data_IF_963383589466
#
_entry.id   IF_963383589466
#
_cell.length_a   1.000
_cell.length_b   1.000
_cell.length_c   1.000
_cell.angle_alpha   90.00
_cell.angle_beta   90.00
_cell.angle_gamma   90.00
#
_symmetry.space_group_name_H-M   'P 1'
#
loop_
_entity.id
_entity.type
_entity.pdbx_description
1 polymer ?
#
# COMPACT_ATOMS: atom_id res chain seq x y z
N UNK A 1 8.38 -13.47 8.06
CA UNK A 1 7.02 -12.98 8.26
C UNK A 1 6.47 -12.42 7.25
N UNK A 2 4.86 -12.78 7.06
CA UNK A 2 3.96 -12.45 5.92
C UNK A 2 3.96 -10.71 6.19
N UNK A 3 3.92 -10.06 5.15
CA UNK A 3 4.33 -8.69 5.43
C UNK A 3 2.91 -8.04 4.07
N UNK A 4 2.37 -7.18 4.30
CA UNK A 4 1.16 -6.59 3.65
C UNK A 4 0.92 -5.17 3.56
N UNK A 5 1.26 -4.60 1.89
CA UNK A 5 1.72 -3.48 1.80
C UNK A 5 1.02 -2.79 1.00
N UNK A 6 0.26 -1.58 1.16
CA UNK A 6 -0.81 -0.89 0.40
C UNK A 6 -0.35 -0.41 -0.59
N UNK A 7 -0.96 0.25 -1.46
CA UNK A 7 -0.50 1.11 -3.07
C UNK A 7 0.29 2.08 -2.19
N UNK A 8 -0.15 2.80 -1.48
CA UNK A 8 0.17 4.05 -1.01
C UNK A 8 2.31 4.02 -0.78
N UNK A 9 2.08 2.76 0.19
CA UNK A 9 3.35 2.17 0.75
C UNK A 9 4.40 2.10 -0.86
N UNK A 10 4.15 0.85 -1.52
CA UNK A 10 4.46 0.29 -2.56
C UNK A 10 4.83 1.48 -3.85
N UNK A 11 4.26 2.28 -3.75
CA UNK A 11 4.33 3.37 -4.55
C UNK A 11 5.83 3.83 -4.60
N UNK A 12 5.92 4.22 -3.43
CA UNK A 12 7.58 4.68 -3.01
C UNK A 12 8.37 4.29 -2.78
N UNK A 13 8.41 3.05 -3.55
CA UNK A 13 9.60 2.10 -4.13
C UNK A 13 10.05 3.00 -5.24
N UNK A 14 8.56 3.47 -6.15
CA UNK A 14 9.30 3.97 -7.27
C UNK A 14 9.43 4.92 -7.80
N UNK A 15 9.51 6.08 -6.64
CA UNK A 15 9.60 7.40 -6.65
C UNK A 15 10.85 7.96 -5.78
N UNK A 16 11.64 8.50 -6.49
CA UNK A 16 12.89 8.89 -5.57
C UNK A 16 11.96 10.14 -4.63
N UNK A 17 12.43 9.27 -3.39
CA UNK A 17 11.86 10.37 -2.40
C UNK A 17 12.83 10.63 -1.19
N UNK A 18 12.73 10.48 -0.19
CA UNK A 18 13.53 10.62 0.63
C UNK A 18 13.53 9.56 1.64
N UNK A 19 12.00 8.90 1.58
CA UNK A 19 11.46 7.88 2.38
C UNK A 19 11.43 6.68 1.98
N UNK A 20 11.99 6.65 0.13
CA UNK A 20 11.76 5.65 -0.78
C UNK A 20 12.44 4.20 -0.14
N UNK A 21 13.69 4.21 0.50
CA UNK A 21 14.42 3.34 1.11
C UNK A 21 13.71 2.37 2.01
N UNK A 22 13.12 3.07 2.63
CA UNK A 22 12.41 2.45 4.01
C UNK A 22 11.47 1.39 4.20
N UNK A 23 10.79 1.00 2.80
CA UNK A 23 9.90 -0.40 2.34
C UNK A 23 10.87 -1.13 1.96
N UNK A 24 12.65 -0.61 1.71
CA UNK A 24 13.05 -2.03 1.29
C UNK A 24 13.75 -2.84 1.91
N UNK A 25 13.80 -1.86 3.51
CA UNK A 25 13.87 -2.77 4.45
C UNK A 25 13.02 -3.85 5.28
N UNK A 26 11.85 -3.26 4.74
CA UNK A 26 10.89 -4.20 5.39
C UNK A 26 10.77 -5.23 4.54
N UNK A 27 11.31 -4.98 3.38
CA UNK A 27 10.79 -6.36 2.15
C UNK A 27 12.17 -7.36 2.66
N UNK A 28 12.94 -6.89 2.68
CA UNK A 28 14.02 -7.77 3.16
C UNK A 28 13.74 -8.40 4.35
N UNK A 29 13.21 -8.22 5.15
CA UNK A 29 12.43 -8.83 6.44
C UNK A 29 11.61 -9.81 6.31
N UNK A 30 10.78 -9.71 4.88
CA UNK A 30 9.89 -10.43 4.74
C UNK A 30 10.03 -12.08 3.83
N UNK A 31 9.10 -12.94 4.58
CA UNK A 31 9.17 -14.04 4.04
C UNK A 31 8.44 -14.35 2.65
N UNK A 32 7.32 -13.25 3.00
CA UNK A 32 5.90 -13.47 1.69
C UNK A 32 5.62 -12.05 1.46
N UNK A 33 5.45 -11.60 0.39
CA UNK A 33 4.69 -10.20 0.32
C UNK A 33 3.26 -10.60 -0.19
N UNK A 34 2.64 -9.74 0.68
CA UNK A 34 1.14 -9.63 -0.07
C UNK A 34 0.54 -8.68 -0.46
N UNK A 35 -0.06 -8.28 -1.20
CA UNK A 35 -0.89 -7.39 -1.81
C UNK A 35 -2.13 -7.95 -2.64
N UNK A 36 -3.15 -6.66 -2.20
CA UNK A 36 -4.41 -6.88 -2.17
C UNK A 36 -4.82 -6.33 -4.16
N UNK A 37 -5.46 -6.98 -4.75
CA UNK A 37 -5.84 -7.04 -6.17
C UNK A 37 -5.95 -5.87 -6.52
N UNK A 38 -6.57 -4.95 -6.02
CA UNK A 38 -7.24 -3.45 -6.50
C UNK A 38 -5.38 -2.48 -6.85
N UNK A 39 -4.59 -3.52 -5.65
CA UNK A 39 -3.28 -2.43 -5.64
C UNK A 39 -2.54 -1.88 -7.33
N UNK A 40 -2.76 -2.56 -8.25
CA UNK A 40 -1.77 -2.83 -9.60
C UNK A 40 -3.10 -1.27 -10.04
N UNK A 41 -4.24 -1.47 -10.27
CA UNK A 41 -5.25 -0.37 -10.95
C UNK A 41 -5.10 0.79 -10.04
N UNK A 42 -4.65 0.81 -9.03
CA UNK A 42 -4.68 2.12 -7.89
C UNK A 42 -2.92 2.55 -8.70
N UNK A 43 -2.55 1.99 -8.44
CA UNK A 43 -1.37 2.79 -8.92
C UNK A 43 -0.63 2.55 -10.14
N UNK A 44 -1.07 1.93 -11.07
CA UNK A 44 -1.38 3.11 -12.40
C UNK A 44 -2.32 3.41 -12.91
N UNK A 45 -3.62 4.41 -11.94
CA UNK A 45 -4.33 5.31 -12.27
C UNK A 45 -3.46 6.63 -11.77
N UNK A 46 -2.52 6.36 -10.79
CA UNK A 46 -1.71 7.60 -10.12
C UNK A 46 -0.32 8.07 -11.26
N UNK A 47 -0.04 6.60 -11.61
CA UNK A 47 0.91 7.11 -12.47
C UNK A 47 0.13 7.81 -14.02
N UNK A 48 -1.08 7.16 -14.50
CA UNK A 48 -1.10 7.84 -15.43
C UNK A 48 -1.78 9.49 -15.39
N UNK A 49 -2.09 9.62 -14.14
CA UNK A 49 -2.35 11.22 -14.02
C UNK A 49 -1.08 11.83 -13.91
N UNK A 50 0.18 11.47 -13.41
CA UNK A 50 1.36 11.95 -13.60
C UNK A 50 1.94 12.16 -14.66
N UNK A 51 1.56 11.58 -15.92
CA UNK A 51 1.96 11.61 -17.48
C UNK A 51 1.10 12.58 -17.46
N UNK A 52 -0.55 12.39 -17.29
CA UNK A 52 -1.19 13.96 -18.22
C UNK A 52 -0.58 14.92 -17.42
N UNK A 53 -0.38 15.20 -16.39
CA UNK A 53 0.03 16.28 -15.50
C UNK A 53 1.80 16.71 -16.05
N UNK A 54 2.20 15.79 -17.37
CA UNK A 54 4.09 15.96 -17.78
C UNK A 54 4.54 15.98 -16.42
N UNK A 55 4.33 15.67 -15.49
CA UNK A 55 5.12 15.03 -14.23
C UNK A 55 6.32 13.92 -14.52
N UNK A 56 5.74 13.13 -15.41
CA UNK A 56 6.37 11.84 -15.15
C UNK A 56 6.60 11.88 -17.03
N UNK A 57 7.56 11.06 -17.40
CA UNK A 57 7.78 11.16 -18.98
C UNK A 57 7.33 9.64 -19.14
N UNK A 58 7.30 9.49 -20.61
CA UNK A 58 6.38 8.49 -20.83
C UNK A 58 7.51 6.79 -20.77
N UNK A 59 8.63 7.17 -20.96
CA UNK A 59 9.95 6.71 -20.92
C UNK A 59 9.87 6.18 -19.18
N UNK A 60 9.68 6.80 -18.57
CA UNK A 60 9.84 6.89 -16.89
C UNK A 60 8.48 5.49 -16.74
N UNK A 61 7.51 6.17 -17.20
CA UNK A 61 6.14 5.54 -17.07
C UNK A 61 6.39 4.17 -17.13
N UNK A 62 7.03 4.15 -18.68
CA UNK A 62 6.92 2.01 -19.05
C UNK A 62 8.38 1.55 -18.10
N UNK A 63 9.05 2.57 -17.34
CA UNK A 63 9.95 1.77 -16.70
C UNK A 63 9.52 1.46 -15.15
N UNK A 64 8.89 2.27 -14.93
CA UNK A 64 7.89 1.96 -13.42
C UNK A 64 6.90 1.12 -13.45
N UNK A 65 5.89 0.97 -14.78
CA UNK A 65 5.20 -0.31 -15.02
C UNK A 65 5.88 -1.46 -15.00
N UNK A 66 6.43 -1.51 -15.55
CA UNK A 66 7.89 -3.16 -15.43
C UNK A 66 8.03 -3.57 -14.12
N UNK A 67 8.77 -2.29 -13.26
CA UNK A 67 8.92 -2.91 -11.74
C UNK A 67 7.67 -3.26 -11.40
N UNK A 68 6.73 -2.52 -11.57
CA UNK A 68 5.05 -3.18 -10.75
C UNK A 68 5.01 -4.64 -11.04
N UNK A 69 4.94 -4.39 -12.27
CA UNK A 69 4.74 -5.72 -12.53
C UNK A 69 5.42 -6.71 -12.38
N UNK A 70 6.71 -6.87 -11.89
CA UNK A 70 7.87 -7.68 -11.36
C UNK A 70 7.49 -8.10 -10.46
N UNK A 71 7.56 -7.34 -9.78
CA UNK A 71 6.94 -6.92 -7.94
C UNK A 71 5.45 -7.78 -7.79
N UNK A 72 4.55 -7.62 -8.59
CA UNK A 72 3.28 -8.01 -8.43
C UNK A 72 3.28 -9.95 -8.58
N UNK A 73 4.12 -10.06 -9.90
CA UNK A 73 4.74 -11.18 -10.16
C UNK A 73 4.93 -12.29 -8.91
N UNK A 74 6.06 -12.01 -8.12
CA UNK A 74 6.56 -12.51 -6.93
C UNK A 74 5.77 -12.22 -6.05
N UNK A 75 4.71 -11.76 -5.38
CA UNK A 75 4.00 -11.35 -4.48
C UNK A 75 2.46 -12.44 -4.39
N UNK A 76 1.86 -12.85 -3.25
CA UNK A 76 0.95 -13.53 -3.08
C UNK A 76 -0.12 -12.13 -3.47
N UNK A 77 -1.16 -12.28 -4.30
CA UNK A 77 -1.83 -11.11 -4.69
C UNK A 77 -3.39 -11.98 -4.34
N UNK A 78 -3.61 -11.09 -3.39
CA UNK A 78 -5.08 -11.06 -2.17
C UNK A 78 -6.20 -11.11 -3.19
N UNK A 79 -7.55 -12.01 -3.32
CA UNK A 79 -8.52 -11.30 -4.03
C UNK A 79 -9.77 -10.77 -2.84
N UNK A 80 -10.49 -10.33 -3.53
CA UNK A 80 -11.99 -9.33 -3.05
C UNK A 80 -12.75 -10.44 -2.30
N UNK A 81 -12.61 -11.78 -1.97
CA UNK A 81 -13.13 -12.46 -1.15
C UNK A 81 -14.52 -11.89 -0.46
N UNK A 82 -15.67 -12.85 -0.48
CA UNK A 82 -17.07 -12.12 0.80
C UNK A 82 -16.13 -11.80 2.00
N UNK A 83 -15.63 -12.54 2.23
CA UNK A 83 -14.62 -12.10 3.76
C UNK A 83 -13.69 -10.85 3.39
N UNK A 84 -13.16 -10.89 2.84
CA UNK A 84 -12.53 -9.55 2.74
C UNK A 84 -14.05 -8.59 2.70
N UNK A 85 -14.66 -8.39 1.73
CA UNK A 85 -15.91 -7.09 1.79
C UNK A 85 -16.38 -7.36 3.07
N UNK A 86 -16.73 -8.16 3.85
CA UNK A 86 -17.35 -8.13 4.93
C UNK A 86 -16.40 -7.33 5.95
N UNK A 87 -15.10 -7.57 6.31
CA UNK A 87 -14.47 -6.53 7.05
C UNK A 87 -14.24 -5.37 6.49
N UNK A 88 -14.21 -4.99 5.14
CA UNK A 88 -13.68 -3.87 4.69
C UNK A 88 -15.57 -3.06 5.16
N UNK A 89 -16.46 -3.52 5.25
CA UNK A 89 -17.56 -3.21 5.30
C UNK A 89 -17.77 -2.29 7.27
N UNK A 90 -16.92 -3.62 7.90
CA UNK A 90 -16.88 -3.15 9.30
C UNK A 90 -15.68 -2.25 9.20
N UNK A 91 -14.68 -1.83 8.89
CA UNK A 91 -13.27 -1.57 8.88
C UNK A 91 -14.11 0.62 8.63
N UNK A 92 -15.07 0.64 7.51
CA UNK A 92 -15.70 1.71 7.38
C UNK A 92 -16.73 2.02 8.13
N UNK A 93 -17.64 1.36 8.62
CA UNK A 93 -18.33 1.30 9.96
C UNK A 93 -17.85 2.34 11.19
N UNK A 94 -16.45 1.92 11.38
CA UNK A 94 -15.82 1.91 12.72
C UNK A 94 -14.69 2.97 12.40
N UNK A 95 -14.29 3.51 11.14
CA UNK A 95 -13.44 4.46 10.77
C UNK A 95 -13.60 5.08 9.43
N UNK A 96 -12.73 6.42 9.73
CA UNK A 96 -12.86 7.30 8.25
C UNK A 96 -11.79 7.16 7.32
N UNK A 97 -12.50 6.02 6.68
CA UNK A 97 -11.81 5.07 5.35
C UNK A 97 -12.44 4.95 3.85
N UNK A 98 -11.95 5.49 3.20
CA UNK A 98 -12.73 5.31 1.70
C UNK A 98 -12.34 3.66 1.40
N UNK A 99 -13.44 3.15 0.66
CA UNK A 99 -13.78 2.12 0.09
C UNK A 99 -12.47 0.95 -0.40
N UNK A 100 -11.34 1.98 -0.55
CA UNK A 100 -10.15 0.95 -1.84
C UNK A 100 -9.34 0.99 -0.52
N UNK A 101 -8.84 2.27 0.44
CA UNK A 101 -8.28 2.23 1.82
C UNK A 101 -8.44 0.84 2.52
N UNK A 102 -10.30 0.77 2.81
CA UNK A 102 -10.66 -0.41 3.86
C UNK A 102 -10.19 -1.67 3.49
N UNK A 103 -10.45 -1.50 2.00
CA UNK A 103 -9.88 -3.37 1.39
C UNK A 103 -8.43 -3.85 1.47
N UNK A 104 -7.62 -2.71 1.28
CA UNK A 104 -6.01 -3.23 1.86
C UNK A 104 -6.16 -3.94 3.69
N UNK A 105 -6.70 -3.09 3.97
CA UNK A 105 -6.38 -2.90 6.17
C UNK A 105 -7.27 -4.55 5.93
N UNK A 106 -8.81 -4.89 5.46
CA UNK A 106 -9.55 -5.57 5.10
C UNK A 106 -8.54 -7.11 4.85
N UNK A 107 -7.97 -7.09 3.79
CA UNK A 107 -7.02 -8.21 3.28
C UNK A 107 -5.76 -7.99 4.04
N UNK A 108 -5.45 -7.60 4.89
CA UNK A 108 -4.34 -7.53 5.41
C UNK A 108 -4.77 -8.95 6.94
N UNK A 109 -6.34 -8.24 7.23
CA UNK A 109 -6.83 -8.94 8.47
C UNK A 109 -6.86 -10.33 7.93
N UNK A 110 -7.95 -10.49 7.25
CA UNK A 110 -8.17 -11.88 6.03
C UNK A 110 -7.13 -12.81 6.10
N UNK A 111 -6.27 -12.22 5.32
CA UNK A 111 -4.78 -12.89 5.15
C UNK A 111 -4.01 -13.36 6.69
N UNK A 112 -4.00 -12.14 7.59
CA UNK A 112 -3.45 -12.49 9.10
C UNK A 112 -2.07 -12.44 9.03
N UNK A 113 -1.96 -11.16 8.27
CA UNK A 113 -0.36 -10.52 8.15
C UNK A 113 0.19 -10.43 9.42
N UNK A 114 1.45 -10.49 9.39
CA UNK A 114 1.68 -10.55 10.68
C UNK A 114 2.70 -9.01 10.99
N UNK A 115 2.65 -8.50 9.59
CA UNK A 115 2.35 -6.81 9.88
C UNK A 115 2.15 -5.85 8.55
N UNK A 116 1.76 -5.13 8.58
CA UNK A 116 0.91 -4.04 7.50
C UNK A 116 1.40 -2.77 7.66
N UNK A 117 2.28 -2.42 6.11
CA UNK A 117 3.30 -1.21 6.17
C UNK A 117 2.54 -0.30 5.01
N UNK A 118 2.14 1.11 5.44
CA UNK A 118 1.13 1.92 4.70
C UNK A 118 2.20 2.96 4.80
N UNK A 119 1.77 4.32 3.52
CA UNK A 119 2.05 5.44 3.91
C UNK A 119 0.86 6.63 4.41
N UNK A 120 -0.28 5.85 4.41
CA UNK A 120 -1.47 6.67 4.91
C UNK A 120 -1.87 6.41 5.95
N UNK A 121 -2.14 7.52 6.86
CA UNK A 121 -2.75 7.69 8.30
C UNK A 121 -3.79 7.20 8.51
N UNK A 122 -4.86 7.23 7.66
CA UNK A 122 -6.16 6.63 8.07
C UNK A 122 -6.37 5.21 8.20
N UNK A 123 -5.39 4.60 7.03
CA UNK A 123 -5.29 3.37 6.93
C UNK A 123 -4.35 2.55 7.91
N UNK A 124 -3.29 3.68 8.63
CA UNK A 124 -2.45 3.36 9.79
C UNK A 124 -3.33 3.10 11.01
N UNK A 125 -4.50 4.05 10.89
CA UNK A 125 -4.88 4.07 12.45
C UNK A 125 -5.93 3.01 12.41
N UNK A 126 -6.78 2.82 11.40
CA UNK A 126 -7.73 1.69 11.37
C UNK A 126 -6.85 0.12 11.50
N UNK A 127 -5.52 0.03 11.05
CA UNK A 127 -5.19 -1.36 10.93
C UNK A 127 -4.53 -1.53 12.31
N UNK A 128 -4.65 -0.79 13.80
CA UNK A 128 -3.89 -0.19 14.65
C UNK A 128 -5.22 -0.54 15.58
N UNK A 129 -6.35 -0.03 15.51
CA UNK A 129 -7.52 -0.31 15.91
C UNK A 129 -8.01 -1.67 15.76
N UNK A 130 -7.28 -2.50 14.57
CA UNK A 130 -8.20 -3.80 14.34
C UNK A 130 -7.18 -4.79 14.84
N UNK A 131 -6.02 -4.21 15.68
CA UNK A 131 -4.99 -5.17 16.18
C UNK A 131 -3.83 -6.08 15.17
N UNK A 132 -3.72 -5.11 14.55
CA UNK A 132 -3.06 -5.44 13.46
C UNK A 132 -1.42 -4.68 13.17
N UNK A 133 -0.73 -5.66 13.68
CA UNK A 133 0.81 -4.69 13.77
C UNK A 133 1.16 -3.96 12.74
N UNK A 134 1.43 -2.51 12.77
CA UNK A 134 1.26 -1.76 11.56
C UNK A 134 3.00 -0.79 11.78
N UNK A 135 2.87 -0.36 10.40
CA UNK A 135 3.98 0.44 10.43
C UNK A 135 4.14 1.49 9.33
N UNK A 136 3.99 2.79 9.57
CA UNK A 136 4.22 4.25 8.88
C UNK A 136 4.88 4.38 8.05
N UNK A 137 5.58 4.47 6.73
CA UNK A 137 6.50 5.00 6.22
C UNK A 137 6.71 6.09 5.23
N UNK A 138 5.29 6.87 5.60
CA UNK A 138 4.71 8.42 5.11
C UNK A 138 5.59 9.10 5.50
N UNK A 139 6.38 10.68 5.06
CA UNK A 139 6.72 11.81 5.01
C UNK A 139 6.58 11.87 6.68
N UNK A 140 8.11 12.26 7.67
CA UNK A 140 7.53 12.80 8.74
C UNK A 140 6.84 14.08 8.49
N UNK A 141 5.74 14.36 9.50
CA UNK A 141 5.07 15.32 10.03
C UNK A 141 6.36 16.49 10.03
N UNK A 142 6.40 17.69 8.99
CA UNK A 142 7.10 18.47 9.69
C UNK A 142 6.31 19.34 9.71
N UNK A 143 6.80 20.07 11.65
CA UNK A 143 5.93 20.71 12.09
C UNK A 143 6.41 21.94 11.98
N UNK A 144 5.32 22.37 11.69
CA UNK A 144 5.17 23.87 10.90
C UNK A 144 5.77 25.03 12.00
N UNK A 145 6.91 24.86 12.69
CA UNK A 145 8.05 25.71 13.08
C UNK A 145 9.09 25.33 13.16
N UNK A 146 9.58 24.38 12.44
CA UNK A 146 11.05 23.83 12.56
C UNK A 146 11.59 24.51 11.38
#
# INVERSE_FOLDING_TARGET
>A
MKLLVDSSALAKRYVIEESSGALDRFLQRASELGLCIILVPEIISGLNRRLREQILSEKDYRKIKRQLMDDVRDATVLQLTPAVISHSVKLMETNVLRALDALHVACALEWQADLFVTADKRQLMAAKISGLRSEYIGQPIVSAGG
#
